data_IF_958107346648
#
_entry.id   IF_958107346648
#
_cell.length_a   1.000
_cell.length_b   1.000
_cell.length_c   1.000
_cell.angle_alpha   90.00
_cell.angle_beta   90.00
_cell.angle_gamma   90.00
#
_symmetry.space_group_name_H-M   'P 1'
#
loop_
_entity.id
_entity.type
_entity.pdbx_description
1 polymer ?
#
# COMPACT_ATOMS: atom_id res chain seq x y z
N UNK A 1 5.84 12.27 -3.67
CA UNK A 1 6.20 11.72 -5.07
C UNK A 1 5.39 12.16 -5.94
N UNK A 2 6.01 12.56 -6.73
CA UNK A 2 5.08 14.05 -7.88
C UNK A 2 4.62 13.06 -8.96
N UNK A 3 3.32 13.42 -9.43
CA UNK A 3 2.96 12.85 -10.49
C UNK A 3 3.77 13.10 -11.59
N UNK A 4 3.31 12.31 -12.43
CA UNK A 4 4.01 12.03 -14.08
C UNK A 4 5.55 11.88 -13.88
N UNK A 5 6.45 12.16 -12.73
CA UNK A 5 8.17 11.74 -12.31
C UNK A 5 8.48 10.83 -11.74
N UNK A 6 9.12 10.22 -12.74
CA UNK A 6 9.99 8.84 -12.40
C UNK A 6 10.65 8.87 -10.84
N UNK A 7 10.77 8.05 -10.20
CA UNK A 7 11.04 7.85 -8.41
C UNK A 7 12.57 7.08 -8.60
N UNK A 8 13.42 7.24 -9.64
CA UNK A 8 14.83 7.02 -9.74
C UNK A 8 15.14 7.48 -11.41
N UNK A 9 15.83 7.43 -11.57
CA UNK A 9 16.75 7.62 -13.12
C UNK A 9 16.54 6.85 -14.30
N UNK A 10 15.38 6.63 -14.95
CA UNK A 10 15.60 5.77 -15.96
C UNK A 10 16.26 5.72 -17.09
N UNK A 11 16.97 6.55 -17.18
CA UNK A 11 18.33 7.31 -18.01
C UNK A 11 19.16 5.86 -17.80
N UNK A 12 19.20 6.06 -16.31
CA UNK A 12 20.88 4.85 -16.16
C UNK A 12 20.24 3.31 -16.36
N UNK A 13 19.35 3.03 -16.81
CA UNK A 13 19.29 1.99 -17.50
C UNK A 13 18.92 1.85 -18.85
N UNK A 14 19.28 0.86 -19.65
CA UNK A 14 19.32 0.86 -21.16
C UNK A 14 18.70 -0.67 -21.20
N UNK A 15 17.95 -1.37 -22.50
CA UNK A 15 17.80 -2.76 -22.53
C UNK A 15 18.61 -3.54 -23.00
N UNK A 16 19.33 -4.40 -22.26
CA UNK A 16 20.21 -5.49 -23.22
C UNK A 16 20.21 -5.77 -25.08
N UNK A 17 21.64 -5.63 -25.02
CA UNK A 17 21.27 -6.65 -26.79
C UNK A 17 20.20 -7.87 -26.36
N UNK A 18 19.46 -8.29 -27.91
CA UNK A 18 19.39 -9.51 -28.06
C UNK A 18 19.91 -10.33 -28.26
N UNK A 19 20.11 -11.75 -27.79
CA UNK A 19 21.11 -12.89 -28.00
C UNK A 19 21.89 -13.21 -26.79
N UNK A 20 22.28 -14.58 -27.09
CA UNK A 20 23.51 -15.56 -26.32
C UNK A 20 24.28 -14.36 -25.88
N UNK A 21 24.96 -14.64 -24.42
CA UNK A 21 25.82 -13.63 -23.70
C UNK A 21 25.51 -12.58 -23.63
N UNK A 22 24.32 -11.49 -23.96
CA UNK A 22 24.00 -10.13 -23.57
C UNK A 22 23.64 -9.97 -22.71
N UNK A 23 24.08 -10.09 -21.33
CA UNK A 23 23.54 -9.66 -20.08
C UNK A 23 24.12 -8.06 -19.80
N UNK A 24 23.14 -7.54 -19.14
CA UNK A 24 22.81 -6.15 -18.11
C UNK A 24 23.83 -6.37 -17.27
N UNK A 25 24.55 -5.11 -16.54
CA UNK A 25 25.52 -4.13 -15.37
C UNK A 25 24.88 -4.62 -14.20
N UNK A 26 23.40 -4.18 -14.54
CA UNK A 26 22.19 -3.91 -12.93
C UNK A 26 22.16 -5.15 -12.15
N UNK A 27 23.04 -4.53 -10.88
CA UNK A 27 22.84 -6.00 -10.17
C UNK A 27 21.58 -5.71 -9.43
N UNK A 28 20.74 -7.04 -9.02
CA UNK A 28 19.34 -7.70 -8.57
C UNK A 28 18.82 -6.52 -7.35
N UNK A 29 17.60 -6.16 -7.18
CA UNK A 29 16.86 -5.67 -6.07
C UNK A 29 17.71 -3.92 -5.84
N UNK A 30 18.39 -3.55 -6.94
CA UNK A 30 19.04 -2.05 -6.71
C UNK A 30 17.53 -0.93 -6.54
N UNK A 31 16.86 -1.32 -7.21
CA UNK A 31 15.76 -0.08 -6.88
C UNK A 31 14.29 -0.26 -5.56
N UNK A 32 14.47 0.97 -5.26
CA UNK A 32 13.66 0.98 -3.92
C UNK A 32 12.53 1.72 -3.93
N UNK A 33 11.29 1.28 -3.61
CA UNK A 33 10.11 1.77 -3.91
C UNK A 33 10.18 2.35 -2.74
N UNK A 34 8.99 3.45 -2.72
CA UNK A 34 8.16 4.55 -1.60
C UNK A 34 7.86 3.76 -0.54
N UNK A 35 8.42 4.39 0.41
CA UNK A 35 7.85 3.57 1.91
C UNK A 35 6.13 4.14 2.28
N UNK A 36 6.20 3.09 2.88
CA UNK A 36 4.60 2.65 3.39
C UNK A 36 4.70 2.51 4.69
N UNK A 37 3.17 3.05 5.40
CA UNK A 37 3.01 3.48 6.82
C UNK A 37 1.68 3.56 6.79
N UNK A 38 0.91 2.45 7.34
CA UNK A 38 -0.12 2.44 8.09
C UNK A 38 -0.75 2.01 9.55
N UNK A 39 -1.62 3.01 9.66
CA UNK A 39 -2.49 3.11 11.68
C UNK A 39 -3.67 2.35 10.95
N UNK A 40 -3.74 1.10 12.06
CA UNK A 40 -4.98 0.03 12.08
C UNK A 40 -5.50 0.40 13.34
N UNK A 41 -6.48 0.83 13.21
CA UNK A 41 -7.05 1.21 15.26
C UNK A 41 -8.68 0.50 15.34
N UNK A 42 -8.52 0.32 16.50
CA UNK A 42 -9.48 -0.43 16.71
C UNK A 42 -9.91 -0.09 18.13
N UNK A 43 -11.59 0.53 18.12
CA UNK A 43 -12.53 0.68 19.24
C UNK A 43 -13.24 0.21 20.26
N UNK A 44 -13.32 -0.68 21.06
CA UNK A 44 -14.31 -1.26 21.26
C UNK A 44 -15.07 -1.08 22.84
N UNK A 45 -16.06 -1.11 23.12
CA UNK A 45 -16.65 -1.03 24.66
C UNK A 45 -17.90 -1.52 24.45
N UNK A 46 -18.04 -2.41 25.63
CA UNK A 46 -18.93 -3.19 25.97
C UNK A 46 -19.77 -2.29 27.22
N UNK A 47 -21.60 -1.91 26.69
CA UNK A 47 -22.15 -1.48 27.73
C UNK A 47 -23.06 -2.09 28.74
N UNK A 48 -23.00 -2.36 29.81
CA UNK A 48 -23.99 -2.69 30.44
C UNK A 48 -25.55 -2.71 30.46
N UNK A 49 -26.50 -3.47 29.72
CA UNK A 49 -27.95 -3.42 29.76
C UNK A 49 -28.41 -4.08 30.98
N UNK A 50 -29.66 -3.94 31.07
CA UNK A 50 -30.38 -4.52 32.12
C UNK A 50 -30.16 -6.40 32.37
N UNK A 51 -29.95 -6.64 33.28
CA UNK A 51 -30.41 -8.30 33.79
C UNK A 51 -28.76 -8.79 33.00
N UNK A 52 -29.10 -10.01 32.65
CA UNK A 52 -27.40 -10.30 31.73
C UNK A 52 -26.60 -10.41 30.72
N UNK A 53 -27.60 -8.91 30.31
CA UNK A 53 -27.60 -8.69 28.00
C UNK A 53 -25.80 -7.48 28.65
N UNK A 54 -25.47 -7.65 27.58
CA UNK A 54 -24.45 -6.57 27.26
C UNK A 54 -24.54 -5.79 25.36
N UNK A 55 -24.65 -5.19 25.57
CA UNK A 55 -24.33 -4.26 24.18
C UNK A 55 -23.18 -4.37 23.53
N UNK A 56 -22.57 -4.94 22.58
CA UNK A 56 -20.25 -4.73 22.38
C UNK A 56 -20.91 -3.73 21.43
N UNK A 57 -19.86 -2.23 21.47
CA UNK A 57 -20.06 -1.62 20.23
C UNK A 57 -18.19 -1.89 19.71
N UNK A 58 -18.22 -2.36 18.91
CA UNK A 58 -17.27 -2.24 17.97
C UNK A 58 -16.82 -1.03 16.44
N UNK A 59 -16.14 -0.04 16.48
CA UNK A 59 -15.37 0.36 15.35
C UNK A 59 -13.64 -0.07 15.50
N UNK A 60 -13.75 -0.08 13.73
CA UNK A 60 -12.83 -0.68 12.93
C UNK A 60 -12.72 0.15 12.07
N UNK A 61 -10.85 1.03 11.85
CA UNK A 61 -10.53 1.81 11.07
C UNK A 61 -8.78 1.19 10.64
N UNK A 62 -8.83 0.97 9.55
CA UNK A 62 -8.17 0.18 8.60
C UNK A 62 -7.37 1.42 7.89
N UNK A 63 -6.16 2.01 8.11
CA UNK A 63 -5.87 3.01 7.83
C UNK A 63 -6.30 4.30 8.27
N UNK A 64 -6.59 4.34 9.27
CA UNK A 64 -7.03 5.20 10.54
C UNK A 64 -6.83 6.95 10.04
N UNK A 65 -5.59 7.32 9.66
CA UNK A 65 -5.46 8.43 9.35
C UNK A 65 -5.22 9.03 7.56
N UNK A 66 -5.89 7.66 6.67
CA UNK A 66 -6.16 7.62 5.57
C UNK A 66 -4.62 8.10 4.73
N UNK A 67 -3.50 8.02 5.61
CA UNK A 67 -2.37 7.87 4.70
C UNK A 67 -2.11 7.42 3.22
N UNK A 68 -1.97 8.01 2.25
CA UNK A 68 -1.74 7.80 1.03
C UNK A 68 -0.53 6.84 0.92
N UNK A 69 -0.69 5.01 0.49
CA UNK A 69 0.69 4.19 0.69
C UNK A 69 0.79 3.94 -1.09
N UNK A 70 1.62 4.55 -1.38
CA UNK A 70 2.22 4.60 -3.13
C UNK A 70 3.10 2.77 -3.27
N UNK A 71 2.49 2.89 -4.12
CA UNK A 71 2.55 1.14 -5.33
C UNK A 71 4.25 1.42 -5.07
N UNK A 72 4.86 0.31 -6.14
CA UNK A 72 5.79 0.28 -6.29
C UNK A 72 5.76 0.79 -7.77
N UNK A 73 6.58 1.55 -8.21
CA UNK A 73 7.61 1.93 -9.61
C UNK A 73 7.26 0.33 -11.00
N UNK A 74 6.48 0.85 -12.03
CA UNK A 74 7.22 -0.11 -13.45
C UNK A 74 8.18 -0.15 -13.65
N UNK A 75 8.91 -1.50 -13.52
CA UNK A 75 10.05 -1.79 -13.79
C UNK A 75 10.37 -2.19 -14.86
N UNK A 76 9.47 -2.84 -16.03
CA UNK A 76 9.41 -2.65 -17.00
C UNK A 76 10.16 -1.95 -18.03
N UNK A 77 11.17 -1.95 -18.29
CA UNK A 77 11.99 -0.99 -19.68
C UNK A 77 11.49 -0.85 -20.52
N UNK A 78 10.52 -1.08 -21.57
CA UNK A 78 10.51 -1.18 -22.47
C UNK A 78 9.10 -0.85 -22.58
N UNK A 79 8.39 -0.54 -21.31
CA UNK A 79 6.80 -0.02 -20.55
C UNK A 79 7.55 1.13 -20.70
N UNK A 80 6.32 2.57 -21.08
CA UNK A 80 5.86 3.84 -21.30
C UNK A 80 5.91 4.53 -20.08
N UNK A 81 5.72 3.78 -18.72
CA UNK A 81 5.30 4.18 -17.02
C UNK A 81 6.28 3.32 -16.89
N UNK A 82 8.01 3.15 -17.29
CA UNK A 82 9.02 2.80 -16.50
C UNK A 82 9.45 3.90 -15.49
N UNK A 83 9.53 3.79 -14.14
CA UNK A 83 9.85 4.59 -13.00
C UNK A 83 9.23 4.94 -12.45
N UNK A 84 8.14 5.06 -13.16
CA UNK A 84 6.35 6.03 -12.63
C UNK A 84 5.70 4.52 -11.61
N UNK A 85 4.99 5.67 -10.76
CA UNK A 85 4.27 5.03 -10.14
C UNK A 85 2.65 5.03 -10.10
N UNK A 86 1.91 4.15 -10.53
CA UNK A 86 0.81 3.93 -11.26
C UNK A 86 -0.85 3.98 -10.26
N UNK A 87 -0.13 3.34 -9.27
CA UNK A 87 -1.27 3.32 -8.25
C UNK A 87 -0.99 3.31 -6.52
N UNK A 88 -1.92 3.39 -6.16
CA UNK A 88 -1.74 3.48 -4.40
C UNK A 88 -2.80 2.22 -3.62
N UNK A 89 -2.13 2.02 -2.60
CA UNK A 89 -2.74 0.76 -2.03
C UNK A 89 -4.14 1.18 -1.17
N UNK A 90 -5.05 0.49 -0.72
CA UNK A 90 -6.23 0.81 0.30
C UNK A 90 -5.88 2.36 0.48
N UNK A 91 -7.36 3.14 0.63
CA UNK A 91 -7.59 3.95 1.30
C UNK A 91 -8.23 3.33 2.96
N UNK A 92 -8.51 4.47 3.52
CA UNK A 92 -9.46 3.99 4.75
C UNK A 92 -10.29 3.42 4.54
N UNK A 93 -10.51 2.23 5.60
CA UNK A 93 -12.25 1.43 5.54
C UNK A 93 -12.47 1.27 7.02
N UNK A 94 -13.40 1.65 7.06
CA UNK A 94 -14.18 1.83 8.29
C UNK A 94 -15.25 0.69 8.43
N UNK A 95 -15.65 -0.02 9.92
CA UNK A 95 -15.99 -0.79 9.75
C UNK A 95 -16.97 -0.51 11.25
N UNK A 96 -18.37 -0.52 11.19
CA UNK A 96 -19.18 -0.44 12.19
C UNK A 96 -19.92 -1.54 12.97
N UNK A 97 -19.78 -2.47 14.30
CA UNK A 97 -20.56 -3.14 14.28
C UNK A 97 -21.23 -3.07 15.66
N UNK A 98 -22.29 -3.81 16.25
CA UNK A 98 -23.02 -3.73 17.13
C UNK A 98 -23.48 -5.21 17.18
N UNK A 99 -23.21 -6.27 18.80
CA UNK A 99 -23.58 -7.25 18.85
C UNK A 99 -24.16 -7.37 20.33
N UNK A 100 -25.13 -7.90 20.84
CA UNK A 100 -25.95 -8.14 21.79
C UNK A 100 -25.86 -9.43 22.11
N UNK A 101 -25.23 -9.50 23.72
CA UNK A 101 -24.87 -11.21 24.22
C UNK A 101 -25.61 -11.01 25.51
N UNK A 102 -26.90 -11.77 25.63
CA UNK A 102 -27.76 -12.07 26.61
C UNK A 102 -27.60 -13.53 27.56
#
# INVERSE_FOLDING_TARGET
>A
IKAGLPIFDSSAFVQPATGRGSYGNSARNILTGPGAQTWNIVIAKNFPLKERARLQFRWEMFNAFNRENFGNPSTNISGGDFGLVTYAGNMRKMLFALRIDY
#
